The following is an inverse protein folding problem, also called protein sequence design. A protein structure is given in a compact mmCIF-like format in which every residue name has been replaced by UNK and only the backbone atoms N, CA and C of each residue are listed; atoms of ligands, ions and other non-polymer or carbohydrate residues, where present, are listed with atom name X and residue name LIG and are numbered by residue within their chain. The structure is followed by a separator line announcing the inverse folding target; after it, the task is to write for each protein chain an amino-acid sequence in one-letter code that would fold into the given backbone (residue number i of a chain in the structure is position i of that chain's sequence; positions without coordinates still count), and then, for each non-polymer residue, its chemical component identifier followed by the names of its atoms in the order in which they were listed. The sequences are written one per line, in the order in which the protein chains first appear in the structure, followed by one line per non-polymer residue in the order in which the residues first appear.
data_IF_788016360528
#
_entry.id   IF_788016360528
#
_cell.length_a   1.000
_cell.length_b   1.000
_cell.length_c   1.000
_cell.angle_alpha   90.00
_cell.angle_beta   90.00
_cell.angle_gamma   90.00
#
_symmetry.space_group_name_H-M   'P 1'
#
loop_
_entity.id
_entity.type
_entity.pdbx_description
1 polymer ?
#
# COMPACT_ATOMS: atom_id res chain seq x y z
N UNK A 1 -16.08 -1.98 6.04
CA UNK A 1 -15.68 -3.62 5.61
C UNK A 1 -13.78 -2.88 5.32
N UNK A 2 -13.70 -4.01 5.93
CA UNK A 2 -11.76 -4.26 6.24
C UNK A 2 -11.02 -5.42 5.81
N UNK A 3 -10.83 -5.30 5.03
CA UNK A 3 -9.93 -6.66 3.98
C UNK A 3 -9.26 -7.21 4.97
N UNK A 4 -8.25 -6.44 5.88
CA UNK A 4 -7.26 -7.27 6.46
C UNK A 4 -8.02 -8.32 7.45
N UNK A 5 -9.05 -7.30 7.86
CA UNK A 5 -9.91 -8.13 9.02
C UNK A 5 -10.79 -9.34 8.91
N UNK A 6 -11.25 -9.40 7.17
CA UNK A 6 -11.71 -10.89 6.66
C UNK A 6 -11.11 -11.65 6.50
N UNK A 7 -9.45 -11.36 6.14
CA UNK A 7 -8.26 -12.46 5.69
C UNK A 7 -8.29 -13.05 7.13
N UNK A 8 -7.54 -11.91 8.23
CA UNK A 8 -7.17 -12.33 9.59
C UNK A 8 -8.51 -13.69 10.19
N UNK A 9 -10.16 -13.47 10.17
CA UNK A 9 -10.86 -14.17 10.36
C UNK A 9 -11.05 -15.72 9.76
N UNK A 10 -10.49 -15.28 8.43
CA UNK A 10 -9.73 -16.82 7.36
C UNK A 10 -9.03 -17.41 7.84
N UNK A 11 -7.67 -16.69 8.34
CA UNK A 11 -7.03 -17.72 8.88
C UNK A 11 -7.00 -17.92 10.21
N UNK A 12 -7.98 -17.25 11.18
CA UNK A 12 -8.06 -17.82 12.26
C UNK A 12 -9.14 -18.88 12.52
N UNK A 13 -9.67 -19.23 11.77
CA UNK A 13 -10.96 -20.10 10.97
C UNK A 13 -10.26 -21.53 10.97
N UNK A 14 -9.05 -21.27 10.17
CA UNK A 14 -8.29 -22.06 9.39
C UNK A 14 -7.71 -22.73 10.14
N UNK A 15 -7.11 -22.35 11.38
CA UNK A 15 -6.46 -22.42 13.09
C UNK A 15 -7.52 -23.30 13.74
N UNK A 16 -8.30 -22.31 14.15
CA UNK A 16 -9.50 -23.34 14.89
C UNK A 16 -10.35 -24.04 14.24
N UNK A 17 -10.15 -24.92 13.23
CA UNK A 17 -10.97 -25.99 12.80
C UNK A 17 -9.76 -26.77 12.75
N UNK A 18 -9.07 -26.82 12.88
CA UNK A 18 -7.77 -27.97 13.03
C UNK A 18 -7.47 -28.46 14.33
N UNK A 19 -8.86 -27.79 15.43
CA UNK A 19 -8.54 -28.55 16.76
C UNK A 19 -7.47 -27.66 17.43
N UNK A 20 -7.49 -28.39 18.88
CA UNK A 20 -5.85 -28.03 19.57
C UNK A 20 -5.01 -28.05 19.52
N UNK A 21 -3.65 -28.71 20.09
CA UNK A 21 -2.50 -28.69 19.94
C UNK A 21 -1.69 -28.31 18.88
N UNK A 22 0.07 -28.51 18.99
CA UNK A 22 0.88 -28.19 18.45
C UNK A 22 1.25 -28.13 16.92
N UNK A 23 0.55 -27.07 16.15
CA UNK A 23 0.34 -27.47 14.49
C UNK A 23 1.90 -26.52 13.97
N UNK A 24 1.89 -26.80 13.08
CA UNK A 24 3.07 -26.06 11.70
C UNK A 24 2.00 -25.36 10.76
N UNK A 25 2.23 -24.11 10.56
CA UNK A 25 1.72 -23.64 9.62
C UNK A 25 2.74 -23.57 7.63
N UNK A 26 2.19 -24.44 7.12
CA UNK A 26 2.95 -25.06 5.84
C UNK A 26 2.00 -23.97 4.41
N UNK A 27 3.06 -23.26 3.63
CA UNK A 27 2.40 -22.06 3.26
C UNK A 27 3.40 -21.99 1.75
N UNK A 28 2.89 -21.44 0.50
CA UNK A 28 3.86 -21.32 -0.52
C UNK A 28 4.35 -19.40 -0.72
N UNK A 29 4.85 -18.63 -1.20
CA UNK A 29 5.34 -17.68 -1.40
C UNK A 29 4.49 -16.76 -0.95
N UNK A 30 3.15 -16.31 -1.66
CA UNK A 30 1.94 -15.96 -1.67
C UNK A 30 1.56 -15.51 -0.54
N UNK A 31 0.94 -16.98 -0.04
CA UNK A 31 0.54 -17.30 1.33
C UNK A 31 1.04 -16.75 2.58
N UNK A 32 2.33 -17.23 2.78
CA UNK A 32 3.24 -16.92 3.45
C UNK A 32 3.42 -15.33 3.33
N UNK A 33 3.03 -13.98 2.41
CA UNK A 33 2.69 -12.79 2.54
C UNK A 33 1.66 -12.41 3.09
N UNK A 34 0.76 -13.04 2.68
CA UNK A 34 -0.69 -12.54 2.63
C UNK A 34 -0.98 -13.26 4.28
N UNK A 35 -0.04 -14.20 5.23
CA UNK A 35 -0.13 -14.19 6.63
C UNK A 35 0.57 -13.45 7.17
N UNK A 36 1.88 -12.88 6.90
CA UNK A 36 2.75 -12.00 7.44
C UNK A 36 2.47 -10.63 7.08
N UNK A 37 1.02 -10.19 6.91
CA UNK A 37 0.33 -8.98 7.11
C UNK A 37 -0.76 -8.91 8.34
N UNK A 38 -1.39 -10.22 7.82
CA UNK A 38 -2.63 -9.95 9.17
C UNK A 38 -2.50 -10.95 10.73
N UNK A 39 -1.35 -11.08 10.45
CA UNK A 39 -0.56 -11.81 12.15
C UNK A 39 0.63 -11.49 12.14
N UNK A 40 0.91 -11.09 13.39
CA UNK A 40 2.37 -10.81 14.16
C UNK A 40 2.79 -12.69 14.74
N UNK A 41 4.06 -12.80 14.85
CA UNK A 41 4.38 -14.12 15.15
C UNK A 41 3.75 -14.55 16.88
N UNK A 42 3.86 -13.42 17.22
CA UNK A 42 3.31 -13.69 18.91
C UNK A 42 1.30 -13.57 18.76
N UNK A 43 0.89 -12.97 18.47
CA UNK A 43 -0.51 -13.85 17.90
C UNK A 43 -0.55 -14.97 17.52
N UNK A 44 -0.09 -15.44 16.73
CA UNK A 44 -0.24 -16.72 15.96
C UNK A 44 -0.11 -17.82 16.84
N UNK A 45 1.52 -17.56 17.45
CA UNK A 45 1.62 -18.52 18.49
C UNK A 45 0.87 -18.85 19.60
N UNK A 46 0.05 -17.83 19.57
CA UNK A 46 -1.11 -17.93 21.08
C UNK A 46 -2.10 -18.81 20.47
N UNK A 47 -2.20 -19.00 18.89
CA UNK A 47 -2.87 -20.17 18.58
C UNK A 47 -2.53 -21.32 18.04
N UNK A 48 -1.56 -21.84 19.12
CA UNK A 48 -0.98 -23.41 19.09
C UNK A 48 -0.24 -23.24 17.28
N UNK A 49 0.37 -22.57 16.24
CA UNK A 49 0.93 -22.28 15.35
C UNK A 49 2.37 -22.03 15.93
N UNK A 50 3.32 -22.99 16.19
CA UNK A 50 4.83 -23.28 16.87
C UNK A 50 5.24 -22.76 15.16
N UNK A 51 5.72 -23.77 14.15
CA UNK A 51 6.09 -23.80 12.98
C UNK A 51 5.20 -22.92 11.95
N UNK A 52 6.29 -22.29 10.70
CA UNK A 52 5.72 -21.89 9.90
C UNK A 52 6.91 -22.28 8.90
N UNK A 53 6.55 -23.27 7.55
CA UNK A 53 7.02 -23.67 6.64
C UNK A 53 6.53 -23.35 5.72
N UNK A 54 8.26 -23.47 4.56
CA UNK A 54 7.46 -23.59 3.19
C UNK A 54 7.39 -24.59 2.36
N UNK A 55 6.11 -25.17 1.68
CA UNK A 55 5.75 -26.33 1.34
C UNK A 55 7.28 -26.49 -0.13
N UNK A 56 8.04 -25.93 -0.34
CA UNK A 56 8.75 -25.93 -1.42
C UNK A 56 10.56 -26.12 -0.99
N UNK A 57 10.31 -25.79 0.36
CA UNK A 57 11.71 -26.33 1.59
C UNK A 57 11.87 -27.28 1.56
N UNK A 58 13.11 -27.95 0.93
CA UNK A 58 13.42 -29.29 0.74
C UNK A 58 13.94 -29.73 1.82
N UNK A 59 14.39 -28.97 2.96
CA UNK A 59 15.25 -29.22 4.52
C UNK A 59 14.12 -29.43 5.32
N UNK A 60 12.62 -29.55 5.42
CA UNK A 60 11.81 -29.76 6.07
C UNK A 60 12.13 -30.95 6.69
N UNK A 61 11.92 -31.17 8.14
CA UNK A 61 12.05 -31.81 9.61
C UNK A 61 10.70 -33.06 9.58
N UNK A 62 10.96 -34.51 9.78
CA UNK A 62 9.83 -35.24 10.22
C UNK A 62 9.28 -34.70 11.60
N UNK A 63 8.00 -34.55 11.88
CA UNK A 63 7.54 -33.65 13.33
C UNK A 63 6.05 -34.00 13.31
N UNK A 64 5.96 -35.70 13.48
CA UNK A 64 5.05 -36.55 13.47
C UNK A 64 4.05 -36.34 14.62
N UNK A 65 4.47 -35.54 15.81
CA UNK A 65 3.66 -34.88 17.08
C UNK A 65 2.92 -33.34 16.66
N UNK A 66 3.40 -33.09 15.37
CA UNK A 66 2.90 -31.79 14.77
C UNK A 66 1.43 -31.94 14.19
N UNK A 67 0.54 -30.91 13.69
CA UNK A 67 -0.91 -30.77 12.66
C UNK A 67 -0.62 -30.06 11.94
N UNK A 68 -0.37 -30.31 10.30
CA UNK A 68 0.15 -29.35 9.29
C UNK A 68 -1.63 -28.50 8.95
N UNK A 69 -1.21 -27.45 8.84
CA UNK A 69 -2.38 -26.55 8.53
C UNK A 69 -1.56 -25.98 6.84
N UNK A 70 -2.27 -26.60 5.61
CA UNK A 70 -1.55 -25.95 4.37
C UNK A 70 -2.32 -24.98 4.23
N UNK A 71 -1.83 -23.71 3.71
CA UNK A 71 -2.80 -22.61 3.24
C UNK A 71 -1.85 -22.53 1.92
N UNK A 72 -2.13 -22.93 0.77
CA UNK A 72 -1.63 -22.63 -0.78
C UNK A 72 -2.59 -21.99 -1.97
N UNK A 73 -1.90 -21.31 -2.46
CA UNK A 73 -2.70 -21.66 -4.04
C UNK A 73 -2.77 -22.48 -4.73
N UNK A 74 -3.90 -23.06 -5.54
CA UNK A 74 -4.42 -24.09 -6.53
C UNK A 74 -3.35 -23.44 -7.61
N UNK A 75 -1.54 -23.68 -7.62
CA UNK A 75 -0.73 -23.82 -8.80
C UNK A 75 -0.39 -25.08 -8.77
N UNK A 76 0.13 -25.62 -10.38
CA UNK A 76 0.66 -27.01 -10.48
C UNK A 76 1.44 -27.14 -9.65
N UNK A 77 2.30 -26.04 -9.46
CA UNK A 77 3.87 -26.24 -8.84
C UNK A 77 3.59 -26.71 -7.19
N UNK A 78 2.46 -25.86 -6.72
CA UNK A 78 2.29 -26.08 -5.07
C UNK A 78 1.67 -27.55 -5.28
N UNK A 79 0.22 -27.74 -6.48
CA UNK A 79 0.06 -29.12 -5.61
C UNK A 79 0.79 -30.41 -5.83
N UNK A 80 1.55 -30.48 -6.78
CA UNK A 80 2.86 -31.35 -6.86
C UNK A 80 3.81 -31.51 -5.94
N UNK A 81 3.98 -30.49 -5.30
CA UNK A 81 4.98 -30.32 -3.74
C UNK A 81 3.90 -30.86 -2.74
N UNK A 82 2.48 -30.68 -2.84
CA UNK A 82 1.43 -31.30 -1.87
C UNK A 82 1.58 -32.78 -2.18
N UNK A 83 1.18 -33.21 -3.49
CA UNK A 83 1.61 -34.73 -3.78
C UNK A 83 2.80 -34.94 -3.29
N UNK A 84 3.70 -35.19 -3.57
CA UNK A 84 4.96 -35.14 -2.56
C UNK A 84 5.27 -35.24 -1.44
N UNK A 85 3.93 -34.20 -0.70
CA UNK A 85 4.34 -34.27 0.80
C UNK A 85 3.36 -35.59 1.57
N UNK A 86 2.37 -36.04 0.71
CA UNK A 86 1.23 -36.51 1.18
C UNK A 86 2.03 -38.01 0.59
N UNK A 87 2.86 -38.19 0.21
CA UNK A 87 3.58 -39.43 -0.66
C UNK A 87 4.19 -39.62 0.70
N UNK A 88 4.67 -39.35 1.41
CA UNK A 88 6.30 -38.72 2.37
C UNK A 88 5.90 -38.27 3.41
N UNK A 89 4.66 -38.08 4.18
CA UNK A 89 4.11 -36.99 4.90
C UNK A 89 5.03 -37.10 6.04
N UNK A 90 5.12 -35.91 6.84
CA UNK A 90 6.25 -35.35 7.61
C UNK A 90 5.52 -34.73 9.11
N UNK A 91 4.01 -35.15 9.11
CA UNK A 91 3.35 -34.55 10.07
C UNK A 91 2.39 -35.34 10.15
N UNK A 92 1.28 -35.78 11.15
CA UNK A 92 0.59 -36.75 11.75
C UNK A 92 -1.04 -36.20 10.90
N UNK A 93 -1.18 -35.12 10.85
CA UNK A 93 -2.40 -35.01 9.81
C UNK A 93 -2.49 -33.32 9.39
N UNK A 94 -3.01 -33.61 8.10
CA UNK A 94 -3.08 -32.38 7.43
C UNK A 94 -4.39 -31.73 6.94
N UNK A 95 -4.62 -30.47 7.57
CA UNK A 95 -6.00 -29.75 7.02
C UNK A 95 -5.57 -28.87 5.75
N UNK A 96 -5.82 -29.29 4.47
CA UNK A 96 -5.67 -28.91 3.33
C UNK A 96 -6.52 -27.22 2.99
N UNK A 97 -6.19 -25.86 2.85
CA UNK A 97 -6.64 -24.78 2.26
C UNK A 97 -6.20 -24.50 1.25
N UNK A 98 -7.18 -24.22 0.32
CA UNK A 98 -6.65 -23.59 -1.27
C UNK A 98 -7.34 -22.17 -1.16
N UNK A 99 -6.35 -21.44 -1.25
CA UNK A 99 -6.70 -20.08 -1.30
C UNK A 99 -7.91 -19.54 -2.41
N UNK A 100 -7.76 -20.57 -3.47
CA UNK A 100 -9.03 -20.51 -4.64
C UNK A 100 -9.53 -21.78 -5.28
N UNK A 101 -10.33 -22.05 -6.27
CA UNK A 101 -10.82 -22.97 -6.68
C UNK A 101 -9.44 -23.61 -7.04
N UNK A 102 -9.70 -25.14 -6.81
CA UNK A 102 -9.12 -26.30 -7.44
C UNK A 102 -9.44 -27.19 -8.10
N UNK A 103 -8.80 -27.71 -9.45
CA UNK A 103 -9.96 -28.38 -10.29
C UNK A 103 -9.85 -30.12 -9.82
N UNK A 104 -11.00 -30.69 -10.25
CA UNK A 104 -11.57 -31.94 -9.55
C UNK A 104 -10.19 -33.10 -10.34
N UNK A 105 -9.73 -33.11 -11.16
CA UNK A 105 -8.65 -33.69 -11.29
C UNK A 105 -7.32 -33.68 -10.25
N UNK A 106 -7.29 -32.38 -10.03
CA UNK A 106 -5.86 -32.15 -8.82
C UNK A 106 -6.29 -32.74 -7.80
N UNK A 107 -7.72 -32.57 -7.56
CA UNK A 107 -8.47 -33.46 -6.13
C UNK A 107 -8.23 -34.99 -5.76
N UNK A 108 -8.50 -34.95 -6.99
CA UNK A 108 -8.01 -36.62 -7.21
C UNK A 108 -6.84 -37.22 -6.89
N UNK A 109 -5.80 -36.53 -7.54
CA UNK A 109 -4.39 -36.55 -7.94
C UNK A 109 -3.92 -36.51 -6.44
N UNK A 110 -4.50 -35.94 -5.75
CA UNK A 110 -3.96 -35.66 -3.92
C UNK A 110 -4.97 -36.83 -3.49
N UNK A 111 -5.54 -37.14 -3.50
CA UNK A 111 -6.32 -38.63 -2.94
C UNK A 111 -5.78 -39.85 -3.31
N UNK A 112 -5.42 -39.40 -5.01
CA UNK A 112 -4.61 -40.79 -4.80
C UNK A 112 -2.89 -40.47 -4.10
N UNK A 113 -2.35 -39.97 -3.54
CA UNK A 113 -1.21 -39.91 -3.12
C UNK A 113 -1.25 -39.93 -1.53
N UNK A 114 -2.03 -39.68 -1.08
CA UNK A 114 -2.60 -39.90 0.42
C UNK A 114 -2.88 -41.43 0.46
N UNK A 115 -1.91 -42.68 0.24
CA UNK A 115 -1.86 -43.45 0.72
C UNK A 115 -2.19 -44.06 2.03
N UNK A 116 -1.68 -42.67 2.98
CA UNK A 116 -1.20 -43.16 4.36
C UNK A 116 -2.75 -42.58 5.50
N UNK A 117 -3.74 -41.70 4.67
CA UNK A 117 -5.15 -41.22 5.12
C UNK A 117 -5.15 -40.06 5.94
N UNK A 118 -3.47 -38.89 6.22
CA UNK A 118 -3.61 -38.35 6.83
C UNK A 118 -4.03 -37.04 6.64
N UNK A 119 -4.87 -36.85 5.51
CA UNK A 119 -5.67 -35.80 5.28
C UNK A 119 -7.14 -35.99 5.80
N UNK A 120 -7.24 -34.80 7.02
CA UNK A 120 -8.25 -35.01 7.85
C UNK A 120 -9.48 -33.86 7.15
N UNK A 121 -8.87 -32.81 6.10
CA UNK A 121 -9.82 -31.98 5.34
C UNK A 121 -9.46 -31.22 4.38
N UNK A 122 -10.33 -30.94 3.07
CA UNK A 122 -9.63 -30.33 2.25
C UNK A 122 -10.87 -29.44 1.68
N UNK A 123 -10.23 -27.81 2.07
CA UNK A 123 -11.31 -26.77 1.72
C UNK A 123 -10.75 -26.08 1.03
N UNK A 124 -11.38 -25.26 0.13
CA UNK A 124 -11.49 -24.12 -0.60
C UNK A 124 -11.51 -22.59 -0.12
N UNK A 125 -10.94 -21.66 -0.08
CA UNK A 125 -10.89 -20.76 0.65
C UNK A 125 -11.81 -19.61 -0.03
N UNK A 126 -11.78 -19.62 -1.25
CA UNK A 126 -12.66 -18.27 -2.03
C UNK A 126 -12.99 -19.18 -3.37
N UNK A 127 -14.51 -19.06 -3.62
CA UNK A 127 -15.46 -19.19 -4.82
C UNK A 127 -16.10 -20.25 -5.58
N UNK A 128 -17.50 -19.83 -6.17
CA UNK A 128 -18.11 -20.23 -7.34
C UNK A 128 -19.54 -21.06 -7.08
N UNK A 129 -19.98 -21.19 -5.48
CA UNK A 129 -21.30 -21.35 -5.72
C UNK A 129 -22.10 -20.10 -5.10
N UNK A 130 -22.93 -20.09 -6.18
CA UNK A 130 -23.91 -18.79 -6.38
C UNK A 130 -24.45 -18.79 -5.06
N UNK A 131 -24.82 -19.82 -4.25
CA UNK A 131 -25.29 -19.87 -3.11
C UNK A 131 -24.55 -18.99 -1.89
N UNK A 132 -22.91 -18.88 -1.94
CA UNK A 132 -22.29 -18.77 -1.01
C UNK A 132 -22.38 -16.65 -1.13
N UNK A 133 -22.54 -16.92 -2.11
CA UNK A 133 -23.10 -15.39 -3.28
C UNK A 133 -24.33 -14.64 -2.52
N UNK A 134 -25.17 -15.71 -2.09
CA UNK A 134 -26.45 -15.28 -1.65
C UNK A 134 -26.68 -13.92 -0.39
N UNK A 135 -25.80 -13.08 -0.30
CA UNK A 135 -25.69 -12.25 0.42
C UNK A 135 -27.15 -11.72 1.03
N UNK A 136 -27.56 -11.30 2.04
CA UNK A 136 -28.73 -10.21 2.25
C UNK A 136 -28.69 -9.08 1.25
N UNK A 137 -29.91 -9.19 0.34
CA UNK A 137 -30.16 -8.12 -0.46
C UNK A 137 -30.14 -6.28 0.58
N UNK A 138 -28.67 -5.89 -0.10
CA UNK A 138 -29.08 -4.40 0.21
C UNK A 138 -29.67 -3.60 -0.13
N UNK A 139 -30.03 -2.49 0.47
CA UNK A 139 -30.88 -1.93 -0.62
C UNK A 139 -30.73 -1.03 -1.82
N UNK A 140 -28.67 -1.17 -1.78
CA UNK A 140 -27.92 -0.44 -2.33
C UNK A 140 -27.27 -1.73 -2.42
N UNK A 141 -26.94 -1.70 -3.59
CA UNK A 141 -26.20 -3.02 -4.44
C UNK A 141 -24.41 -3.01 -4.33
N UNK A 142 -23.14 -3.35 -3.54
CA UNK A 142 -22.16 -2.97 -3.54
C UNK A 142 -21.66 -3.08 -5.09
N UNK A 143 -20.97 -1.73 -5.42
CA UNK A 143 -19.88 -1.36 -6.97
C UNK A 143 -18.97 -2.12 -6.66
N UNK A 144 -18.36 -2.96 -7.86
CA UNK A 144 -17.14 -2.46 -7.89
C UNK A 144 -16.49 -1.93 -9.61
N UNK A 145 -15.85 -0.84 -9.22
CA UNK A 145 -15.35 -0.13 -10.51
C UNK A 145 -13.79 -0.79 -10.70
N UNK A 146 -13.75 -1.07 -11.74
CA UNK A 146 -13.03 -1.43 -12.55
C UNK A 146 -12.02 -0.15 -13.31
N UNK A 147 -10.69 0.01 -12.80
CA UNK A 147 -9.85 1.23 -13.40
C UNK A 147 -8.57 0.20 -14.09
N UNK A 148 -7.95 0.50 -15.24
CA UNK A 148 -6.71 0.95 -15.89
C UNK A 148 -5.32 1.49 -15.43
N UNK A 149 -4.69 1.33 -14.90
CA UNK A 149 -3.72 2.45 -14.92
C UNK A 149 -2.54 3.59 -15.89
N UNK A 150 -3.38 3.00 -17.02
CA UNK A 150 -2.61 3.60 -18.16
C UNK A 150 -3.35 5.24 -18.42
N UNK A 151 -5.12 5.17 -17.46
CA UNK A 151 -5.42 6.28 -17.22
C UNK A 151 -5.30 7.22 -16.50
N UNK A 152 -4.35 6.84 -15.77
CA UNK A 152 -3.23 7.79 -14.60
C UNK A 152 -1.74 7.14 -14.47
N UNK A 153 -1.10 7.96 -15.35
CA UNK A 153 0.09 7.28 -15.65
C UNK A 153 0.90 8.36 -14.90
N UNK A 154 0.41 9.55 -14.33
CA UNK A 154 0.99 10.81 -13.67
C UNK A 154 1.15 10.61 -12.23
N UNK A 155 0.30 9.60 -11.86
CA UNK A 155 0.23 9.57 -10.25
C UNK A 155 1.27 8.73 -9.59
N UNK A 156 1.81 7.70 -10.31
CA UNK A 156 2.60 6.50 -9.81
C UNK A 156 4.36 7.57 -10.48
N UNK A 157 4.12 8.76 -10.79
CA UNK A 157 5.36 9.21 -11.19
C UNK A 157 5.87 10.40 -10.21
N UNK A 158 5.13 10.63 -9.26
CA UNK A 158 5.47 12.06 -8.44
C UNK A 158 6.12 11.48 -7.16
N UNK A 159 6.48 11.91 -6.69
CA UNK A 159 7.33 12.34 -5.24
C UNK A 159 6.08 12.10 -4.70
N UNK A 160 6.17 11.75 -3.23
CA UNK A 160 5.34 11.80 -1.94
C UNK A 160 5.55 12.29 -0.78
N UNK A 161 4.95 12.77 -0.16
CA UNK A 161 5.17 13.79 1.02
C UNK A 161 4.49 13.19 2.10
N UNK A 162 3.48 11.99 2.15
CA UNK A 162 2.72 11.52 3.19
C UNK A 162 3.49 10.51 3.77
N UNK A 163 2.84 9.65 4.86
CA UNK A 163 4.58 9.15 5.80
C UNK A 163 4.65 8.00 5.14
N UNK A 164 3.78 7.15 4.95
CA UNK A 164 3.41 5.48 4.44
C UNK A 164 3.91 5.66 2.36
N UNK A 165 3.78 6.68 1.96
CA UNK A 165 3.83 6.76 0.55
C UNK A 165 5.52 7.31 0.32
N UNK A 166 5.89 8.30 1.47
CA UNK A 166 7.50 8.51 1.17
C UNK A 166 8.08 6.75 2.07
N UNK A 167 7.78 6.23 2.77
CA UNK A 167 8.22 5.42 3.25
C UNK A 167 8.60 4.23 2.09
N UNK A 168 7.25 4.24 1.39
CA UNK A 168 7.06 3.22 0.68
C UNK A 168 8.20 3.69 -0.73
N UNK A 169 8.28 4.79 -1.22
CA UNK A 169 8.77 5.06 -2.20
C UNK A 169 10.20 5.62 -1.52
N UNK A 170 11.12 5.87 -1.07
CA UNK A 170 12.60 6.13 -0.99
C UNK A 170 13.21 4.93 0.34
N UNK A 171 12.45 3.82 0.50
CA UNK A 171 12.82 2.81 1.11
C UNK A 171 12.33 1.68 0.89
N UNK A 172 11.09 1.59 -0.14
CA UNK A 172 10.94 -0.09 -0.19
C UNK A 172 9.81 -0.39 0.65
N UNK A 173 8.77 -0.45 0.91
CA UNK A 173 7.62 -1.42 1.93
C UNK A 173 7.49 -2.15 1.26
N UNK A 174 7.50 -3.52 1.48
CA UNK A 174 7.23 -4.76 0.96
C UNK A 174 6.24 -5.52 2.67
N UNK A 175 5.56 -6.14 2.38
CA UNK A 175 4.73 -6.92 3.36
C UNK A 175 4.51 -6.47 4.72
N UNK A 176 4.17 -4.77 4.90
CA UNK A 176 4.90 -4.02 5.82
C UNK A 176 6.29 -3.51 6.40
N UNK A 177 7.08 -4.47 5.86
CA UNK A 177 8.50 -4.37 5.84
C UNK A 177 9.17 -3.61 5.39
N UNK A 178 10.17 -2.69 5.66
CA UNK A 178 11.75 -1.87 5.14
C UNK A 178 12.98 -2.65 5.41
N UNK A 179 13.70 -2.31 4.32
CA UNK A 179 15.25 -2.41 4.55
C UNK A 179 15.60 -1.37 5.21
N UNK A 180 16.21 -1.31 6.05
CA UNK A 180 17.32 -0.31 6.40
C UNK A 180 18.78 -0.72 6.60
N UNK A 181 18.91 -1.97 5.73
CA UNK A 181 20.22 -2.48 6.02
C UNK A 181 21.76 -1.42 5.60
N UNK A 182 21.33 -0.59 4.27
CA UNK A 182 22.12 -0.26 3.48
C UNK A 182 22.41 1.19 4.56
N UNK A 183 21.33 1.78 5.21
CA UNK A 183 21.71 2.91 5.88
C UNK A 183 22.88 3.04 6.50
N UNK A 184 23.88 4.08 6.71
CA UNK A 184 24.93 4.62 7.10
C UNK A 184 24.84 3.94 8.93
N UNK A 185 25.84 2.96 9.44
CA UNK A 185 25.31 3.26 10.96
C UNK A 185 24.57 2.35 11.91
N UNK A 186 23.45 1.59 10.77
CA UNK A 186 22.54 1.18 11.21
C UNK A 186 22.93 -0.20 12.12
N UNK A 187 22.24 0.10 13.18
CA UNK A 187 21.91 -1.26 14.69
C UNK A 187 21.67 -2.34 13.55
N UNK A 188 21.49 -3.63 13.80
CA UNK A 188 21.65 -4.50 13.73
C UNK A 188 20.08 -5.10 14.00
N UNK A 189 19.65 -4.66 14.96
CA UNK A 189 18.22 -4.64 15.26
C UNK A 189 17.09 -3.69 14.86
N UNK A 190 17.65 -3.13 13.73
CA UNK A 190 16.85 -1.77 13.09
C UNK A 190 17.00 -2.02 11.56
N UNK A 191 17.92 -3.15 11.14
CA UNK A 191 17.92 -3.44 9.71
C UNK A 191 16.78 -3.80 9.02
N UNK A 192 16.10 -3.94 9.71
CA UNK A 192 14.67 -4.87 9.17
C UNK A 192 13.53 -4.42 9.84
N UNK A 193 12.40 -3.47 9.61
CA UNK A 193 12.03 -2.69 10.62
C UNK A 193 9.89 -3.19 10.05
N UNK A 194 8.97 -3.05 10.87
CA UNK A 194 8.16 -3.61 10.74
C UNK A 194 6.89 -2.50 10.99
N UNK A 195 6.26 -1.65 9.66
CA UNK A 195 5.66 -0.67 9.73
C UNK A 195 4.24 -1.21 9.84
N UNK A 196 3.47 -1.58 10.45
CA UNK A 196 2.23 -2.13 10.60
C UNK A 196 1.25 -1.21 11.25
N UNK A 197 -0.17 -0.35 10.84
CA UNK A 197 -1.10 0.38 11.16
C UNK A 197 -1.93 -0.41 12.06
N UNK A 198 -1.98 -1.62 12.51
CA UNK A 198 -2.47 -2.35 13.55
C UNK A 198 -2.03 -2.28 14.47
N UNK A 199 -0.72 -2.56 14.71
CA UNK A 199 0.38 -2.93 15.51
C UNK A 199 1.39 -1.29 16.34
N UNK A 200 0.93 -0.73 15.62
CA UNK A 200 1.69 0.75 15.67
C UNK A 200 0.99 1.87 15.74
N UNK A 201 0.31 2.27 17.16
CA UNK A 201 -0.46 3.49 16.83
C UNK A 201 0.62 4.59 16.49
N UNK A 202 1.73 5.20 16.51
CA UNK A 202 2.38 5.93 16.11
C UNK A 202 2.29 6.01 14.64
N UNK A 203 2.19 5.09 13.92
CA UNK A 203 2.54 4.90 12.40
C UNK A 203 1.07 5.12 12.24
N UNK A 204 -0.17 4.43 12.86
CA UNK A 204 -1.39 4.48 12.59
C UNK A 204 -2.05 6.15 12.18
N UNK A 205 -1.44 6.52 13.34
CA UNK A 205 -2.06 8.03 13.54
C UNK A 205 -1.30 8.83 12.99
N UNK A 206 -0.04 8.47 12.16
CA UNK A 206 1.14 9.42 10.80
C UNK A 206 0.89 9.19 9.82
N UNK A 207 -0.06 8.01 9.57
CA UNK A 207 0.34 6.77 7.99
C UNK A 207 0.17 8.21 6.85
N UNK A 208 -0.87 9.29 6.99
CA UNK A 208 -1.28 10.36 6.21
C UNK A 208 -1.20 11.79 6.35
N UNK A 209 -0.05 11.78 7.31
CA UNK A 209 0.61 13.27 7.42
C UNK A 209 1.45 13.78 6.51
N UNK A 210 1.58 14.87 6.35
CA UNK A 210 2.90 14.85 5.55
C UNK A 210 3.85 15.00 6.53
N UNK A 211 5.18 15.31 5.81
CA UNK A 211 6.52 15.27 5.93
C UNK A 211 6.97 16.23 7.15
N UNK A 212 6.26 17.47 6.92
CA UNK A 212 6.62 18.41 7.94
C UNK A 212 5.38 18.03 9.45
N UNK A 213 4.43 17.61 9.51
CA UNK A 213 3.52 17.52 10.18
C UNK A 213 4.07 16.03 11.36
N UNK A 214 5.06 15.23 10.60
CA UNK A 214 5.20 13.98 11.05
C UNK A 214 6.62 14.55 11.75
N UNK A 215 7.64 15.26 10.93
CA UNK A 215 8.99 15.90 11.91
C UNK A 215 8.69 16.72 13.51
N UNK A 216 6.76 17.22 13.43
CA UNK A 216 6.48 17.96 14.38
C UNK A 216 6.17 16.80 15.68
N UNK A 217 5.75 15.69 14.96
CA UNK A 217 4.96 14.45 16.12
C UNK A 217 5.93 13.77 16.73
N UNK A 218 7.05 13.73 15.64
CA UNK A 218 8.26 12.78 16.26
C UNK A 218 8.68 13.68 17.49
N UNK A 219 9.34 14.74 17.24
CA UNK A 219 9.62 15.65 18.48
C UNK A 219 8.63 15.50 19.67
N UNK A 220 7.07 15.98 19.55
CA UNK A 220 6.46 16.03 20.61
C UNK A 220 6.96 14.78 21.41
N UNK A 221 6.62 13.63 20.32
CA UNK A 221 6.70 11.98 21.33
C UNK A 221 8.03 12.29 22.02
N UNK A 222 9.14 12.51 21.95
CA UNK A 222 10.75 12.72 22.25
C UNK A 222 10.63 13.42 23.33
N UNK A 223 9.46 14.56 23.41
CA UNK A 223 9.77 15.65 24.46
C UNK A 223 9.06 15.13 25.58
N UNK A 224 7.52 14.63 25.22
CA UNK A 224 6.96 14.32 26.15
C UNK A 224 7.64 12.55 26.99
N UNK A 225 8.79 12.00 26.39
CA UNK A 225 9.26 10.96 26.55
C UNK A 225 10.27 11.26 28.09
N UNK A 226 11.00 12.57 27.24
CA UNK A 226 12.03 12.82 28.20
C UNK A 226 11.63 13.60 29.59
N UNK A 227 9.95 13.91 29.67
CA UNK A 227 9.01 14.73 30.84
C UNK A 227 8.89 13.73 31.30
N UNK A 228 8.82 12.34 31.33
CA UNK A 228 8.81 11.32 31.87
C UNK A 228 10.14 10.66 32.91
N UNK A 229 11.60 11.31 32.27
CA UNK A 229 12.50 11.13 32.64
C UNK A 229 13.38 11.67 32.89
N UNK A 230 13.61 13.07 33.80
CA UNK A 230 14.52 14.04 33.56
C UNK A 230 16.00 14.19 33.85
N UNK A 231 16.51 13.00 33.75
CA UNK A 231 18.07 12.92 33.97
C UNK A 231 18.65 13.10 32.21
N UNK A 232 19.04 14.21 31.75
CA UNK A 232 19.08 14.72 30.21
C UNK A 232 18.26 15.13 29.58
N UNK A 233 17.68 16.17 29.87
CA UNK A 233 16.97 17.28 29.38
C UNK A 233 18.01 18.15 28.09
N UNK A 234 17.88 17.56 27.15
CA UNK A 234 18.53 18.43 26.14
C UNK A 234 17.06 19.00 25.08
N UNK A 235 17.75 20.28 24.34
CA UNK A 235 16.61 20.64 23.55
C UNK A 235 16.97 19.99 22.28
N UNK A 236 16.10 19.01 21.79
CA UNK A 236 15.74 18.50 20.31
C UNK A 236 15.21 19.76 19.20
N UNK A 237 15.94 20.27 18.09
CA UNK A 237 15.59 20.74 17.69
C UNK A 237 15.04 20.44 16.00
N UNK A 238 16.65 19.23 15.85
CA UNK A 238 16.14 18.77 14.70
C UNK A 238 15.94 17.44 14.31
N UNK A 239 15.95 16.25 13.40
CA UNK A 239 15.06 15.21 13.31
C UNK A 239 16.77 14.74 13.15
N UNK A 240 18.25 15.04 13.27
CA UNK A 240 19.36 14.51 13.32
C UNK A 240 19.71 14.74 14.77
N UNK A 241 19.90 15.43 15.58
CA UNK A 241 19.61 15.92 17.21
C UNK A 241 18.73 14.55 17.76
N UNK A 242 17.83 14.44 17.42
CA UNK A 242 16.48 13.32 17.51
C UNK A 242 17.28 11.90 17.39
N UNK A 243 17.81 11.93 16.24
CA UNK A 243 18.66 10.36 16.01
C UNK A 243 20.03 10.41 17.08
N UNK A 244 20.71 11.44 16.90
CA UNK A 244 22.00 11.10 17.77
C UNK A 244 22.22 11.07 19.36
N UNK A 245 20.72 11.58 19.62
CA UNK A 245 19.91 11.48 21.06
C UNK A 245 19.72 9.95 21.11
N UNK A 246 18.95 9.17 20.49
CA UNK A 246 18.65 7.85 20.58
C UNK A 246 19.72 7.08 20.50
N UNK A 247 20.90 7.28 19.81
CA UNK A 247 22.16 7.04 19.25
C UNK A 247 23.10 6.77 20.54
N UNK A 248 23.16 7.56 21.18
CA UNK A 248 24.12 7.98 22.15
C UNK A 248 23.64 7.62 23.88
N UNK A 249 21.80 7.50 23.76
CA UNK A 249 21.48 6.66 25.01
C UNK A 249 20.73 5.09 24.63
N UNK A 250 21.54 4.44 24.53
CA UNK A 250 21.03 2.76 24.35
C UNK A 250 19.90 2.40 25.58
N UNK A 251 19.62 3.01 26.89
CA UNK A 251 18.63 2.71 27.64
C UNK A 251 17.90 3.04 27.24
N UNK A 252 17.44 4.21 26.74
CA UNK A 252 16.71 5.14 25.63
C UNK A 252 15.48 3.97 24.63
N UNK A 253 16.76 3.45 24.12
CA UNK A 253 16.12 2.21 22.75
C UNK A 253 15.75 1.43 23.53
N UNK A 254 16.17 0.96 24.48
CA UNK A 254 15.81 -0.33 25.16
C UNK A 254 14.07 -0.29 26.14
N UNK A 255 13.86 1.09 26.75
CA UNK A 255 12.62 1.96 26.70
C UNK A 255 11.64 2.36 25.78
N UNK A 256 12.05 2.25 24.15
CA UNK A 256 10.30 3.08 23.55
C UNK A 256 11.42 2.47 22.33
N UNK A 257 10.69 1.34 21.70
CA UNK A 257 11.17 0.83 20.50
C UNK A 257 10.44 1.35 19.47
N UNK A 258 9.40 2.18 19.80
CA UNK A 258 8.62 2.64 18.57
C UNK A 258 9.58 4.04 18.62
N UNK A 259 9.90 5.07 19.44
CA UNK A 259 10.38 6.24 19.14
C UNK A 259 11.48 6.00 18.32
N UNK A 260 12.59 5.21 18.86
CA UNK A 260 13.99 4.98 17.99
C UNK A 260 13.27 4.20 16.63
N UNK A 261 12.53 3.12 16.58
CA UNK A 261 11.91 3.14 14.80
C UNK A 261 11.57 4.12 14.32
N UNK A 262 10.82 5.50 14.84
CA UNK A 262 10.40 5.98 13.67
C UNK A 262 11.32 7.36 13.47
N UNK A 263 12.01 7.94 14.48
CA UNK A 263 13.31 8.51 14.77
C UNK A 263 14.12 8.35 13.57
N UNK A 264 14.57 6.81 13.38
CA UNK A 264 15.54 6.22 12.70
C UNK A 264 14.95 6.06 11.04
N UNK A 265 13.78 6.01 11.03
CA UNK A 265 13.16 5.88 9.59
C UNK A 265 13.16 7.16 9.20
N UNK A 266 12.34 8.16 9.76
CA UNK A 266 12.43 9.97 9.30
C UNK A 266 13.79 10.33 9.49
N UNK A 267 14.62 10.24 9.79
CA UNK A 267 15.95 10.44 9.71
C UNK A 267 16.81 10.25 8.49
N UNK A 268 16.23 8.80 7.57
CA UNK A 268 16.69 8.32 6.73
C UNK A 268 15.82 9.01 5.26
N UNK A 269 14.68 9.14 5.69
CA UNK A 269 13.98 10.02 4.85
C UNK A 269 14.63 11.27 4.52
N UNK A 270 14.52 11.69 5.42
CA UNK A 270 15.03 13.42 5.62
C UNK A 270 16.60 13.47 5.15
N UNK A 271 17.92 12.38 5.16
CA UNK A 271 18.71 12.31 4.36
C UNK A 271 18.77 11.76 3.05
N UNK A 272 17.66 11.24 2.48
CA UNK A 272 17.82 10.75 1.28
C UNK A 272 17.33 11.52 0.37
N UNK A 273 16.13 12.90 1.20
CA UNK A 273 15.27 14.13 0.57
C UNK A 273 16.30 15.27 0.22
N UNK A 274 17.07 15.22 0.81
CA UNK A 274 18.25 16.33 1.14
C UNK A 274 19.59 15.56 0.11
N UNK A 275 20.18 14.34 0.16
CA UNK A 275 21.03 14.00 -1.06
C UNK A 275 20.19 14.23 -2.12
N UNK A 276 19.04 13.58 -2.44
CA UNK A 276 18.49 13.70 -3.85
C UNK A 276 17.73 15.06 -4.39
N UNK A 277 17.90 15.87 -3.56
CA UNK A 277 17.85 17.19 -3.93
C UNK A 277 16.28 16.76 -4.41
N UNK A 278 15.01 16.11 -3.40
CA UNK A 278 13.87 16.05 -3.62
C UNK A 278 13.24 16.34 -3.82
N UNK A 279 13.08 18.16 -3.11
CA UNK A 279 12.11 19.38 -2.58
C UNK A 279 12.28 19.91 -3.92
N UNK A 280 13.21 20.30 -4.91
CA UNK A 280 13.20 20.91 -6.08
C UNK A 280 12.93 19.86 -7.00
N UNK A 281 13.33 19.21 -7.32
CA UNK A 281 12.70 17.94 -8.06
C UNK A 281 10.59 17.98 -8.02
N UNK A 282 10.54 17.60 -6.89
CA UNK A 282 8.91 17.78 -6.30
C UNK A 282 8.36 18.88 -6.54
N UNK A 283 8.46 20.19 -6.68
CA UNK A 283 8.27 21.36 -7.83
C UNK A 283 7.62 21.42 -8.46
N UNK A 284 8.95 20.90 -9.21
CA UNK A 284 8.75 20.59 -10.87
C UNK A 284 8.29 19.58 -11.33
N UNK A 285 7.91 18.66 -10.67
CA UNK A 285 7.10 17.22 -10.71
C UNK A 285 5.17 18.18 -10.76
N UNK A 286 5.43 18.68 -9.33
CA UNK A 286 4.04 19.11 -9.61
C UNK A 286 4.04 20.63 -10.07
N UNK A 287 4.55 21.28 -10.81
CA UNK A 287 4.40 22.03 -11.79
C UNK A 287 4.20 21.39 -13.15
N UNK A 288 4.49 20.48 -13.50
CA UNK A 288 4.37 19.94 -14.73
C UNK A 288 3.11 18.77 -14.65
N UNK A 289 2.57 18.89 -13.27
CA UNK A 289 1.27 18.09 -13.24
C UNK A 289 0.29 18.61 -13.22
N UNK A 290 0.36 20.07 -12.73
CA UNK A 290 -0.80 20.93 -12.38
C UNK A 290 -0.95 22.33 -13.06
N UNK A 291 -0.02 22.48 -13.40
CA UNK A 291 -0.10 24.00 -14.13
C UNK A 291 0.31 23.58 -15.60
N UNK A 292 0.17 24.87 -16.30
CA UNK A 292 0.06 25.14 -17.95
C UNK A 292 0.68 26.28 -18.51
N UNK A 293 1.83 26.07 -18.00
CA UNK A 293 3.16 26.88 -18.24
C UNK A 293 4.18 25.96 -18.80
N UNK A 294 4.65 25.63 -20.22
CA UNK A 294 5.76 24.60 -21.23
C UNK A 294 6.66 25.52 -20.55
N UNK A 295 6.91 27.13 -20.62
CA UNK A 295 8.07 27.72 -20.77
C UNK A 295 9.46 27.68 -19.63
N UNK A 296 8.46 28.06 -18.59
CA UNK A 296 8.84 27.85 -17.04
C UNK A 296 9.24 26.56 -16.85
N UNK A 297 8.52 25.30 -17.00
CA UNK A 297 8.70 23.84 -16.86
C UNK A 297 9.95 23.15 -17.77
N UNK A 298 10.06 23.69 -19.24
CA UNK A 298 10.91 23.48 -20.04
C UNK A 298 12.47 23.68 -18.84
N UNK A 299 12.58 25.19 -18.71
CA UNK A 299 13.58 25.71 -18.46
C UNK A 299 13.97 24.82 -16.33
N UNK A 300 12.60 24.83 -15.83
CA UNK A 300 12.68 24.09 -14.42
C UNK A 300 13.41 22.29 -15.21
N UNK A 301 13.15 21.74 -16.10
CA UNK A 301 13.28 20.25 -16.31
C UNK A 301 15.22 20.80 -16.47
N UNK A 302 15.25 21.44 -17.31
CA UNK A 302 16.93 21.78 -17.74
C UNK A 302 17.79 21.80 -16.77
N UNK A 303 17.36 22.95 -15.79
CA UNK A 303 18.23 23.32 -14.93
C UNK A 303 18.84 21.77 -14.07
N UNK A 304 17.29 20.98 -13.54
CA UNK A 304 17.66 19.75 -12.85
C UNK A 304 17.99 18.99 -13.39
N UNK A 305 18.06 18.55 -14.89
CA UNK A 305 19.04 17.70 -16.00
C UNK A 305 20.66 17.77 -15.62
N UNK A 306 20.43 19.55 -15.71
CA UNK A 306 22.44 19.75 -15.09
C UNK A 306 22.55 19.79 -14.32
N UNK A 307 22.05 19.49 -12.69
CA UNK A 307 22.20 19.14 -11.23
C UNK A 307 22.90 18.06 -11.07
N UNK A 308 24.13 17.08 -11.08
CA UNK A 308 24.63 16.63 -10.94
C UNK A 308 24.22 15.55 -9.32
N UNK A 309 23.33 16.41 -8.48
CA UNK A 309 22.90 15.90 -7.48
C UNK A 309 21.36 15.06 -7.66
N UNK A 310 20.88 15.21 -8.51
CA UNK A 310 19.75 14.40 -9.06
C UNK A 310 19.64 13.14 -9.74
N UNK A 311 18.69 12.11 -8.84
CA UNK A 311 19.27 10.72 -9.62
C UNK A 311 19.04 10.70 -11.01
N UNK A 312 19.02 9.56 -11.19
CA UNK A 312 19.77 9.32 -12.94
C UNK A 312 17.72 8.56 -12.84
N UNK A 313 16.85 8.15 -12.15
CA UNK A 313 15.78 7.89 -11.95
C UNK A 313 14.75 9.17 -11.84
N UNK A 314 14.96 10.00 -11.39
CA UNK A 314 14.22 11.64 -10.97
C UNK A 314 14.23 12.35 -12.39
N UNK A 315 15.77 12.29 -12.51
CA UNK A 315 15.87 12.96 -14.33
C UNK A 315 14.91 12.40 -15.22
N UNK A 316 15.03 11.15 -15.05
CA UNK A 316 13.99 10.08 -15.97
C UNK A 316 12.47 10.63 -15.84
N UNK A 317 11.85 10.54 -14.65
CA UNK A 317 10.74 10.80 -14.52
C UNK A 317 10.04 11.77 -14.48
N UNK A 318 11.09 13.36 -14.52
CA UNK A 318 10.74 14.37 -14.97
C UNK A 318 10.60 14.65 -16.42
N UNK A 319 11.69 13.90 -17.11
CA UNK A 319 11.36 13.68 -18.51
C UNK A 319 10.24 12.77 -18.98
N UNK A 320 9.77 12.09 -18.25
CA UNK A 320 8.47 11.07 -18.41
C UNK A 320 6.92 12.10 -18.17
N UNK A 321 7.25 13.11 -16.93
CA UNK A 321 6.16 13.56 -16.60
C UNK A 321 5.96 15.18 -17.93
N UNK A 322 7.32 15.23 -18.39
CA UNK A 322 6.74 16.32 -19.57
C UNK A 322 6.60 15.60 -21.06
N UNK A 323 6.69 14.57 -20.82
CA UNK A 323 6.46 14.01 -22.51
C UNK A 323 4.87 13.50 -22.27
N UNK A 324 4.67 12.53 -21.13
CA UNK A 324 2.89 12.62 -20.84
C UNK A 324 2.29 14.06 -20.97
N UNK A 325 2.61 15.28 -20.36
CA UNK A 325 1.80 16.60 -20.28
C UNK A 325 2.30 17.14 -22.18
N UNK A 326 2.58 17.09 -22.66
CA UNK A 326 3.51 17.82 -23.88
C UNK A 326 3.40 17.29 -24.73
N UNK A 327 3.19 16.11 -25.04
CA UNK A 327 3.09 14.80 -26.11
C UNK A 327 2.98 15.53 -27.55
N UNK A 328 1.91 16.71 -27.94
CA UNK A 328 1.14 16.68 -28.89
C UNK A 328 1.81 18.54 -29.03
N UNK A 329 2.68 18.83 -28.21
CA UNK A 329 2.38 20.49 -28.39
C UNK A 329 3.41 20.71 -29.64
N UNK A 330 3.66 21.53 -30.35
CA UNK A 330 4.30 21.48 -31.83
C UNK A 330 5.32 22.38 -31.31
N UNK A 331 5.50 22.71 -30.40
CA UNK A 331 6.90 23.36 -29.82
C UNK A 331 7.28 22.04 -28.91
N UNK A 332 7.28 21.03 -28.65
CA UNK A 332 7.98 20.41 -27.68
C UNK A 332 9.26 20.02 -27.87
N UNK A 333 9.79 20.17 -26.80
CA UNK A 333 11.30 20.04 -26.77
C UNK A 333 11.75 18.74 -26.13
N UNK A 334 10.71 17.52 -26.64
CA UNK A 334 11.57 16.61 -26.09
C UNK A 334 12.46 15.23 -26.63
N UNK A 335 12.41 15.63 -27.87
CA UNK A 335 13.91 15.19 -28.46
C UNK A 335 15.19 15.73 -27.88
N UNK A 336 15.59 16.65 -27.79
CA UNK A 336 16.48 18.10 -27.29
C UNK A 336 16.66 17.40 -25.69
N UNK A 337 15.98 17.32 -24.69
CA UNK A 337 15.59 16.70 -23.31
C UNK A 337 16.12 15.11 -23.34
N UNK A 338 15.79 14.65 -24.28
CA UNK A 338 16.59 13.25 -24.53
C UNK A 338 17.96 12.80 -24.78
N UNK A 339 18.13 13.71 -25.41
CA UNK A 339 19.39 14.60 -25.94
C UNK A 339 20.61 14.35 -24.54
N UNK A 340 20.05 15.70 -23.64
CA UNK A 340 20.36 15.61 -22.77
C UNK A 340 20.56 14.75 -21.58
N UNK A 341 19.58 14.11 -21.69
CA UNK A 341 19.52 12.55 -20.71
C UNK A 341 21.18 11.45 -20.84
N UNK A 342 20.65 11.42 -22.70
CA UNK A 342 21.93 11.21 -23.12
C UNK A 342 23.48 11.94 -22.71
N UNK A 343 23.59 12.90 -23.02
CA UNK A 343 24.63 13.64 -22.36
C UNK A 343 25.38 13.39 -20.54
N UNK A 344 24.47 13.63 -20.00
CA UNK A 344 24.20 13.06 -18.61
C UNK A 344 24.75 11.82 -18.33
N UNK A 345 24.75 10.63 -19.55
CA UNK A 345 25.12 9.10 -18.89
C UNK A 345 24.21 8.11 -18.57
N UNK A 346 22.95 8.54 -18.56
CA UNK A 346 21.27 8.02 -18.21
C UNK A 346 21.26 6.59 -19.32
N UNK A 347 21.41 5.87 -18.27
CA UNK A 347 21.40 4.24 -19.37
C UNK A 347 20.56 3.87 -20.76
N UNK A 348 20.65 3.85 -21.51
CA UNK A 348 19.76 3.39 -22.90
C UNK A 348 18.00 2.84 -22.07
N UNK A 349 18.29 1.94 -21.07
CA UNK A 349 16.97 1.26 -20.73
C UNK A 349 16.79 1.94 -19.84
N UNK A 350 16.60 3.31 -19.41
CA UNK A 350 15.66 4.54 -18.81
C UNK A 350 15.21 5.90 -20.26
N UNK A 351 16.32 5.68 -20.46
CA UNK A 351 15.92 6.20 -21.90
C UNK A 351 14.81 6.19 -22.79
N UNK A 352 14.69 5.11 -23.23
CA UNK A 352 13.37 3.91 -23.53
C UNK A 352 12.15 4.13 -22.68
N UNK A 353 12.31 4.01 -21.61
CA UNK A 353 11.19 3.97 -20.58
C UNK A 353 10.64 4.92 -20.75
N UNK A 354 11.18 6.58 -21.02
CA UNK A 354 10.07 7.67 -22.28
C UNK A 354 9.01 7.21 -23.22
N UNK A 355 9.72 6.47 -24.06
CA UNK A 355 9.14 6.34 -24.91
C UNK A 355 7.63 5.15 -25.04
N UNK A 356 8.43 4.18 -23.92
CA UNK A 356 7.21 3.36 -23.62
C UNK A 356 5.99 3.79 -22.32
N UNK A 357 6.64 4.38 -21.77
CA UNK A 357 5.49 5.41 -20.94
C UNK A 357 4.13 6.12 -21.88
N UNK A 358 4.72 6.98 -22.55
CA UNK A 358 3.74 7.58 -23.25
C UNK A 358 3.26 6.51 -24.43
N UNK A 359 3.64 5.27 -25.05
CA UNK A 359 2.90 4.08 -25.52
C UNK A 359 1.70 3.67 -24.57
N UNK A 360 2.24 3.73 -23.79
CA UNK A 360 1.21 3.14 -22.38
C UNK A 360 -0.06 4.17 -21.95
N UNK A 361 0.41 5.06 -21.55
CA UNK A 361 -0.65 6.36 -21.02
C UNK A 361 -0.49 7.44 -21.44
N UNK A 362 0.25 7.92 -23.02
CA UNK A 362 -0.19 8.94 -23.82
C UNK A 362 -1.86 9.60 -23.93
N UNK A 363 -2.11 10.17 -24.78
CA UNK A 363 -3.63 10.50 -25.30
C UNK A 363 -4.24 9.66 -26.17
N UNK A 364 -3.06 8.80 -26.92
CA UNK A 364 -3.48 7.94 -27.84
C UNK A 364 -4.07 6.79 -26.90
N UNK A 365 -4.12 6.56 -25.93
CA UNK A 365 -4.60 5.08 -25.25
C UNK A 365 -5.32 5.50 -24.17
N UNK A 366 -4.97 6.71 -23.43
CA UNK A 366 -6.32 6.57 -22.27
C UNK A 366 -7.65 7.61 -23.12
N UNK A 367 -8.62 7.18 -21.92
CA UNK A 367 -10.15 6.92 -21.94
C UNK A 367 -10.51 8.65 -21.75
N UNK A 368 -9.71 9.13 -20.88
CA UNK A 368 -9.90 10.39 -20.17
C UNK A 368 -8.53 11.24 -20.16
N UNK A 369 -8.87 12.82 -19.91
CA UNK A 369 -7.68 13.61 -20.34
C UNK A 369 -7.21 13.83 -18.87
N UNK A 370 -6.05 13.01 -18.50
CA UNK A 370 -4.85 12.93 -17.23
C UNK A 370 -5.05 14.50 -16.76
N UNK A 371 -5.22 16.00 -17.31
CA UNK A 371 -4.81 16.99 -16.98
C UNK A 371 -5.88 17.90 -17.22
N UNK A 372 -7.17 18.12 -16.48
CA UNK A 372 -8.32 18.90 -16.90
C UNK A 372 -7.79 20.03 -16.39
N UNK A 373 -7.84 21.21 -17.75
CA UNK A 373 -7.52 22.58 -17.37
C UNK A 373 -8.61 22.99 -16.61
N UNK A 374 -7.73 22.93 -15.01
CA UNK A 374 -9.29 23.48 -14.17
C UNK A 374 -9.17 25.00 -14.07
N UNK A 375 -10.42 25.04 -14.30
CA UNK A 375 -11.11 26.12 -14.37
C UNK A 375 -10.34 27.50 -13.66
N UNK A 376 -9.79 28.89 -13.98
CA UNK A 376 -9.63 29.90 -12.60
C UNK A 376 -10.25 29.67 -11.21
N UNK A 377 -11.56 29.74 -11.55
CA UNK A 377 -11.97 29.22 -10.46
C UNK A 377 -12.25 27.99 -9.79
N UNK A 378 -12.14 26.93 -10.32
CA UNK A 378 -11.85 25.96 -9.86
C UNK A 378 -10.16 25.74 -8.73
N UNK A 379 -9.06 26.11 -9.44
CA UNK A 379 -8.19 26.71 -8.66
C UNK A 379 -8.36 27.81 -7.32
N UNK A 380 -9.14 28.59 -7.55
CA UNK A 380 -9.73 29.51 -6.22
C UNK A 380 -10.57 28.14 -5.14
N UNK A 381 -11.30 27.46 -5.11
CA UNK A 381 -11.80 26.62 -4.52
C UNK A 381 -10.60 25.61 -4.02
N UNK A 382 -9.87 25.15 -4.98
CA UNK A 382 -8.68 24.23 -4.52
C UNK A 382 -8.24 25.20 -3.36
N UNK A 383 -7.96 26.27 -3.82
CA UNK A 383 -6.75 26.90 -2.66
C UNK A 383 -7.62 27.35 -1.23
N UNK A 384 -9.18 26.80 -1.08
CA UNK A 384 -9.66 26.55 -0.11
C UNK A 384 -9.79 25.00 0.82
N UNK A 385 -9.16 24.00 0.86
CA UNK A 385 -9.32 22.72 1.28
C UNK A 385 -8.79 21.90 1.46
N UNK A 386 -7.21 22.27 2.23
CA UNK A 386 -6.80 21.51 3.09
C UNK A 386 -6.85 21.56 4.77
N UNK A 387 -7.04 20.75 5.33
CA UNK A 387 -7.62 20.55 6.57
C UNK A 387 -6.63 21.48 7.91
N UNK A 388 -5.81 22.28 7.21
CA UNK A 388 -5.38 23.03 8.13
C UNK A 388 -4.67 24.40 7.44
N UNK A 389 -5.41 24.44 6.26
CA UNK A 389 -5.22 25.97 5.48
C UNK A 389 -3.93 26.70 5.75
N UNK A 390 -3.13 25.64 5.50
CA UNK A 390 -1.46 25.72 4.54
C UNK A 390 -1.36 25.68 2.95
N UNK A 391 -0.58 26.02 2.44
CA UNK A 391 -0.74 25.72 1.16
C UNK A 391 0.34 25.41 0.74
N UNK A 392 0.33 23.85 0.52
CA UNK A 392 1.86 23.04 0.57
C UNK A 392 1.96 23.18 -0.86
N UNK A 393 2.92 23.47 -1.98
CA UNK A 393 3.57 23.72 -3.25
C UNK A 393 3.75 22.25 -3.64
N UNK A 394 4.18 20.93 -2.52
CA UNK A 394 4.99 19.89 -3.01
C UNK A 394 3.28 18.32 -3.24
N UNK A 395 2.32 19.09 -2.77
CA UNK A 395 1.30 18.36 -2.96
C UNK A 395 -0.20 18.78 -3.58
N UNK A 396 -0.08 19.38 -4.37
CA UNK A 396 -1.18 20.13 -5.29
C UNK A 396 -1.63 19.25 -5.86
N UNK A 397 -0.77 17.98 -6.67
CA UNK A 397 -1.81 17.20 -7.36
C UNK A 397 -2.44 16.28 -6.76
N UNK A 398 -4.39 16.07 -7.49
CA UNK A 398 -4.63 15.15 -6.71
C UNK A 398 -5.15 14.21 -7.82
N UNK A 399 -4.80 12.53 -7.85
CA UNK A 399 -5.17 11.38 -8.79
C UNK A 399 -6.38 11.60 -9.38
N UNK A 400 -6.68 11.19 -10.56
CA UNK A 400 -8.02 10.87 -11.15
C UNK A 400 -8.71 10.21 -10.38
N UNK A 401 -8.30 8.79 -10.01
CA UNK A 401 -9.50 8.23 -8.77
C UNK A 401 -10.08 9.53 -7.76
N UNK A 402 -9.41 10.13 -7.42
CA UNK A 402 -10.56 11.25 -6.43
C UNK A 402 -11.34 11.63 -6.73
N UNK A 403 -11.54 12.17 -8.44
CA UNK A 403 -12.54 12.64 -8.83
C UNK A 403 -13.38 11.67 -9.78
N UNK A 404 -12.76 10.33 -10.13
CA UNK A 404 -14.17 9.56 -10.50
C UNK A 404 -14.57 8.83 -8.98
N UNK A 405 -14.24 8.78 -7.91
CA UNK A 405 -14.85 8.24 -6.67
C UNK A 405 -15.74 9.41 -6.15
N UNK A 406 -15.19 10.71 -6.87
CA UNK A 406 -16.13 12.32 -5.98
C UNK A 406 -17.22 12.11 -6.94
N UNK A 407 -17.33 12.06 -7.93
CA UNK A 407 -18.17 11.87 -9.28
C UNK A 407 -19.02 10.77 -9.00
N UNK A 408 -18.63 9.66 -8.62
CA UNK A 408 -20.05 8.03 -8.37
C UNK A 408 -20.34 8.58 -7.00
N UNK A 409 -19.66 8.77 -5.85
CA UNK A 409 -20.39 8.97 -4.86
C UNK A 409 -21.66 10.38 -5.17
N UNK A 410 -21.27 11.32 -6.45
CA UNK A 410 -22.60 12.50 -6.44
C UNK A 410 -23.48 12.07 -7.59
N UNK A 411 -23.65 10.60 -8.07
CA UNK A 411 -23.82 10.35 -9.07
C UNK A 411 -23.94 10.55 -10.49
N UNK A 412 -22.66 11.24 -10.64
CA UNK A 412 -22.33 12.57 -11.87
C UNK A 412 -21.61 11.76 -12.48
N UNK A 413 -21.21 10.37 -12.08
CA UNK A 413 -20.02 9.51 -13.23
C UNK A 413 -20.81 9.25 -14.69
N UNK A 414 -20.19 9.47 -15.62
CA UNK A 414 -20.38 9.62 -16.96
C UNK A 414 -20.65 7.85 -17.35
N UNK A 415 -21.97 7.05 -17.55
CA UNK A 415 -21.89 5.85 -18.01
C UNK A 415 -21.18 5.59 -19.10
N UNK A 416 -21.39 6.41 -20.20
CA UNK A 416 -20.46 6.25 -21.32
C UNK A 416 -18.55 6.62 -21.46
N UNK A 417 -18.11 6.53 -20.29
CA UNK A 417 -17.15 6.31 -19.73
C UNK A 417 -17.06 4.80 -18.88
N UNK A 418 -17.76 5.24 -17.51
CA UNK A 418 -17.84 3.71 -16.73
C UNK A 418 -19.22 3.15 -16.83
N UNK A 419 -19.63 2.31 -18.40
CA UNK A 419 -20.39 1.47 -18.50
C UNK A 419 -20.70 0.53 -17.20
N UNK A 420 -21.97 0.00 -17.20
CA UNK A 420 -22.53 -0.99 -15.87
C UNK A 420 -22.69 -2.25 -16.65
N UNK A 421 -22.30 -3.25 -16.38
CA UNK A 421 -22.36 -4.85 -16.75
C UNK A 421 -22.99 -5.41 -15.86
N UNK A 422 -24.48 -5.52 -16.49
CA UNK A 422 -26.27 -6.29 -16.32
C UNK A 422 -27.36 -5.15 -16.32
N UNK A 423 -28.36 -5.48 -16.00
CA UNK A 423 -29.57 -4.85 -16.23
C UNK A 423 -29.78 -3.70 -15.07
N UNK A 424 -29.25 -3.20 -13.93
CA UNK A 424 -29.30 -2.31 -13.18
C UNK A 424 -28.55 -1.27 -13.07
N UNK A 425 -28.92 -0.05 -13.63
CA UNK A 425 -28.17 1.55 -12.75
C UNK A 425 -28.32 1.71 -12.06
N UNK A 426 -26.94 2.51 -11.30
CA UNK A 426 -27.06 3.02 -9.64
C UNK A 426 -28.47 4.38 -10.14
N UNK A 427 -28.61 4.88 -11.52
CA UNK A 427 -29.24 6.07 -11.64
C UNK A 427 -31.14 5.66 -11.21
N UNK A 428 -31.40 4.66 -11.59
CA UNK A 428 -32.93 3.93 -11.43
C UNK A 428 -33.27 3.40 -9.53
N UNK A 429 -32.35 4.00 -9.41
CA UNK A 429 -32.41 3.72 -7.66
C UNK A 429 -32.48 4.64 -6.73
N UNK A 430 -31.98 6.06 -6.98
CA UNK A 430 -32.02 6.82 -6.19
C UNK A 430 -33.31 8.30 -6.34
N UNK A 431 -34.40 7.90 -7.26
CA UNK A 431 -35.51 8.15 -7.36
C UNK A 431 -36.29 7.85 -6.33
N UNK A 432 -36.48 6.59 -6.05
CA UNK A 432 -37.61 5.81 -5.41
C UNK A 432 -37.62 5.98 -3.85
N UNK A 433 -36.09 6.69 -3.28
CA UNK A 433 -35.87 6.68 -1.70
C UNK A 433 -36.24 8.39 -0.85
N UNK A 434 -36.93 9.02 -2.43
CA UNK A 434 -37.30 10.50 -1.67
C UNK A 434 -38.84 10.39 -1.60
N UNK A 435 -39.92 9.18 -2.10
CA UNK A 435 -41.14 9.31 -1.35
C UNK A 435 -41.98 8.81 -0.13
N UNK A 436 -41.24 8.02 0.65
CA UNK A 436 -41.52 7.80 2.23
C UNK A 436 -40.69 8.42 3.14
N UNK A 437 -40.89 9.65 3.62
CA UNK A 437 -40.90 10.31 4.46
C UNK A 437 -42.02 9.89 5.70
N UNK A 438 -41.48 9.12 6.46
CA UNK A 438 -42.26 8.59 7.42
C UNK A 438 -41.65 9.52 9.12
N UNK A 439 -42.66 10.59 9.13
CA UNK A 439 -42.35 11.41 10.52
C UNK A 439 -42.57 10.25 11.66
N UNK A 440 -41.47 10.19 12.04
CA UNK A 440 -41.41 9.66 13.63
C UNK A 440 -41.22 10.87 14.48
N UNK A 441 -42.45 11.48 15.72
CA UNK A 441 -42.09 12.20 16.73
C UNK A 441 -41.90 11.05 17.66
N UNK A 442 -40.26 11.86 17.97
CA UNK A 442 -40.17 11.31 19.38
C UNK A 442 -41.17 11.67 20.57
N UNK A 443 -41.11 10.66 21.33
CA UNK A 443 -41.72 11.19 22.65
C UNK A 443 -40.58 11.76 23.59
N UNK A 444 -41.07 12.88 24.56
CA UNK A 444 -40.32 13.46 24.98
C UNK A 444 -40.33 13.24 26.72
N UNK A 445 -39.15 12.44 27.04
CA UNK A 445 -39.07 11.87 28.63
C UNK A 445 -39.16 13.59 29.72
N UNK A 446 -40.09 13.33 30.18
CA UNK A 446 -39.96 14.73 31.41
C UNK A 446 -39.74 13.72 33.00
N UNK A 447 -38.96 14.56 33.38
CA UNK A 447 -38.52 13.93 34.83
C UNK A 447 -39.77 13.88 35.97
N UNK A 448 -40.38 13.56 36.63
CA UNK A 448 -40.82 13.36 37.93
C UNK A 448 -40.53 12.67 39.17
N UNK A 449 -40.00 13.49 40.06
CA UNK A 449 -39.72 12.56 41.51
C UNK A 449 -40.76 12.56 42.33
N UNK A 450 -41.01 11.27 42.87
CA UNK A 450 -42.27 11.22 43.79
C UNK A 450 -42.06 9.93 44.67
#
# INVERSE_FOLDING_TARGET
MNVTLAVKQYVSKMIESSGPGMKVLLMDKETTSIVSVVYTQSEILQKEVYLFERIDSQNRENMKHLKAICFLRPTKENVEHLIQELRRPKYSVYFIYFSNVISKSEIKALAEADEQEVVAEVQQIITKEYELFDFRKTEVPPLLLILDRSDDAITPLLNQWTYQAMVHELLGLNNNRIDLSRVPGISKDLREVVLSAENDEFYANNLYLNFGEIGTNIKNLMEDFQKKKPKGQQKLESIADMKAFVDNYPQFKKMSGTVSKHVTVVGELSRLVSERQLMEVSEVEQELACQNDQSSAQQSVRRLLQNPRVSELDAVRLVMLYALRYERHSSSVLPALMDELGRRGVSERHRRMVHSLVEYGGKRVRGSDLITPTDAVAITKQFFKGLKGVENVYTQHQPLLHDTLDQLIKGRLKDSQFPYLGASSLRDRYTHTHTHTHTHTCPSAASGFG
#
